data_IF_398288913464
#
_entry.id   IF_398288913464
#
_cell.length_a   1.000
_cell.length_b   1.000
_cell.length_c   1.000
_cell.angle_alpha   90.00
_cell.angle_beta   90.00
_cell.angle_gamma   90.00
#
_symmetry.space_group_name_H-M   'P 1'
#
loop_
_entity.id
_entity.type
_entity.pdbx_description
1 polymer ?
#
# COMPACT_ATOMS: atom_id res chain seq x y z
N UNK A 1 -19.26 52.88 -25.56
CA UNK A 1 -19.65 52.06 -24.22
C UNK A 1 -18.85 50.68 -24.50
N UNK A 2 -17.67 50.48 -23.65
CA UNK A 2 -16.86 49.36 -23.91
C UNK A 2 -16.48 48.51 -22.61
N UNK A 3 -17.47 47.12 -22.82
CA UNK A 3 -17.15 46.74 -21.28
C UNK A 3 -16.27 45.56 -21.36
N UNK A 4 -15.75 46.04 -20.60
CA UNK A 4 -13.97 45.33 -19.77
C UNK A 4 -14.93 43.88 -19.67
N UNK A 5 -14.51 42.73 -20.11
CA UNK A 5 -14.84 41.40 -19.98
C UNK A 5 -13.48 41.23 -18.56
N UNK A 6 -14.12 41.22 -17.57
CA UNK A 6 -13.53 40.55 -16.33
C UNK A 6 -13.26 39.27 -16.61
N UNK A 7 -12.23 38.75 -17.22
CA UNK A 7 -11.92 36.83 -16.59
C UNK A 7 -11.67 36.71 -15.69
N UNK A 8 -12.58 35.71 -15.08
CA UNK A 8 -12.56 35.55 -13.66
C UNK A 8 -11.10 34.51 -13.66
N UNK A 9 -9.94 34.51 -13.00
CA UNK A 9 -9.21 34.24 -12.45
C UNK A 9 -9.47 32.50 -12.37
N UNK A 10 -8.77 31.55 -12.92
CA UNK A 10 -9.10 30.34 -13.35
C UNK A 10 -9.03 29.60 -12.35
N UNK A 11 -10.19 29.01 -11.25
CA UNK A 11 -9.73 28.03 -10.05
C UNK A 11 -9.05 27.16 -9.97
N UNK A 12 -8.68 26.27 -11.57
CA UNK A 12 -7.71 25.44 -10.96
C UNK A 12 -6.23 25.57 -11.01
N UNK A 13 -6.04 27.30 -11.04
CA UNK A 13 -4.59 27.41 -11.12
C UNK A 13 -4.09 27.28 -9.32
N UNK A 14 -5.19 28.13 -8.46
CA UNK A 14 -4.91 28.20 -7.50
C UNK A 14 -5.20 27.19 -6.23
N UNK A 15 -5.81 26.18 -6.64
CA UNK A 15 -6.04 24.72 -5.61
C UNK A 15 -4.64 23.90 -6.10
N UNK A 16 -3.98 24.06 -7.85
CA UNK A 16 -3.07 23.51 -7.42
C UNK A 16 -1.41 23.79 -7.17
N UNK A 17 -1.65 25.21 -6.81
CA UNK A 17 -0.32 25.68 -5.99
C UNK A 17 -0.88 25.26 -4.73
N UNK A 18 -2.08 25.17 -4.25
CA UNK A 18 -2.01 24.89 -2.98
C UNK A 18 -1.80 23.81 -2.40
N UNK A 19 -2.24 23.04 -3.09
CA UNK A 19 -1.74 21.22 -3.05
C UNK A 19 -0.79 20.65 -2.98
N UNK A 20 0.05 21.66 -3.79
CA UNK A 20 1.55 21.45 -3.86
C UNK A 20 2.26 22.01 -2.60
N UNK A 21 1.60 23.38 -2.80
CA UNK A 21 2.33 23.57 -0.87
C UNK A 21 1.90 22.83 0.40
N UNK A 22 0.12 22.49 0.40
CA UNK A 22 0.46 21.58 1.25
C UNK A 22 0.97 20.03 1.24
N UNK A 23 1.45 19.61 0.02
CA UNK A 23 2.43 18.37 -0.42
C UNK A 23 3.50 18.83 -0.31
N UNK A 24 4.46 19.68 -0.03
CA UNK A 24 6.03 20.61 0.26
C UNK A 24 5.71 20.84 1.53
N UNK A 25 4.46 21.19 2.28
CA UNK A 25 4.46 21.11 3.91
C UNK A 25 4.86 19.83 4.34
N UNK A 26 4.07 19.06 4.31
CA UNK A 26 3.83 18.07 4.08
C UNK A 26 5.10 16.93 4.09
N UNK A 27 6.04 17.24 3.06
CA UNK A 27 6.82 16.84 2.29
C UNK A 27 8.26 16.95 3.63
N UNK A 28 8.57 18.40 3.96
CA UNK A 28 9.04 19.10 4.67
C UNK A 28 9.37 18.03 6.37
N UNK A 29 8.35 17.23 6.56
CA UNK A 29 8.19 15.97 7.52
C UNK A 29 7.66 14.83 6.86
N UNK A 30 8.72 14.58 6.07
CA UNK A 30 8.38 13.12 5.58
C UNK A 30 7.27 13.08 4.47
N UNK A 31 7.11 13.12 3.81
CA UNK A 31 5.65 13.28 2.61
C UNK A 31 5.69 11.33 2.14
N UNK A 32 7.25 11.14 2.53
CA UNK A 32 7.19 9.51 2.35
C UNK A 32 6.65 8.83 3.45
N UNK A 33 5.50 9.41 4.74
CA UNK A 33 5.26 8.84 5.79
C UNK A 33 3.49 8.70 5.72
N UNK A 34 2.96 9.32 5.02
CA UNK A 34 1.41 9.52 5.28
C UNK A 34 0.91 8.38 4.72
N UNK A 35 1.08 7.71 4.00
CA UNK A 35 0.44 6.23 4.13
C UNK A 35 1.49 4.86 3.91
N UNK A 36 3.03 5.33 4.50
CA UNK A 36 4.09 3.90 5.00
C UNK A 36 4.18 4.21 6.13
N UNK A 37 3.74 3.08 6.93
CA UNK A 37 4.06 2.97 8.89
C UNK A 37 5.12 2.48 8.77
N UNK A 38 6.01 2.52 9.75
CA UNK A 38 7.23 2.26 10.03
C UNK A 38 7.04 0.97 10.74
N UNK A 39 7.72 -0.31 9.57
CA UNK A 39 7.88 -1.39 10.49
C UNK A 39 8.68 -1.36 11.11
N UNK A 40 8.74 -2.13 12.41
CA UNK A 40 9.56 -2.10 13.33
C UNK A 40 10.13 -3.77 13.55
N UNK A 41 12.01 -3.70 12.81
CA UNK A 41 12.26 -5.40 13.00
C UNK A 41 12.91 -5.32 13.73
N UNK A 42 12.65 -4.82 15.30
CA UNK A 42 13.37 -5.58 16.53
C UNK A 42 12.50 -6.20 16.96
N UNK A 43 11.21 -6.50 16.65
CA UNK A 43 9.97 -8.11 17.13
C UNK A 43 10.13 -9.02 15.89
N UNK A 44 10.85 -9.13 14.94
CA UNK A 44 11.37 -9.81 13.85
C UNK A 44 11.62 -11.07 14.22
N UNK A 45 11.05 -12.46 14.12
CA UNK A 45 11.39 -13.39 14.81
C UNK A 45 12.31 -13.75 13.45
N UNK A 46 13.68 -13.72 13.42
CA UNK A 46 14.81 -14.05 12.87
C UNK A 46 15.58 -15.41 13.28
N UNK A 47 15.39 -15.82 11.82
CA UNK A 47 16.48 -17.28 12.10
C UNK A 47 17.75 -17.16 11.36
N UNK A 48 18.53 -18.25 12.23
CA UNK A 48 20.02 -18.08 11.42
C UNK A 48 20.04 -19.03 10.54
N UNK A 49 18.87 -19.79 10.49
CA UNK A 49 19.32 -20.97 9.32
C UNK A 49 18.51 -20.40 7.99
N UNK A 50 19.77 -20.18 6.86
CA UNK A 50 19.43 -20.09 5.71
C UNK A 50 19.56 -21.27 4.95
N UNK A 51 19.22 -22.64 5.13
CA UNK A 51 18.76 -23.29 4.17
C UNK A 51 17.61 -23.27 2.92
N UNK A 52 17.90 -23.76 2.22
CA UNK A 52 16.99 -23.51 0.93
C UNK A 52 15.76 -24.31 1.48
N UNK A 53 15.67 -24.94 2.87
CA UNK A 53 14.34 -25.67 3.23
C UNK A 53 13.66 -25.01 4.07
N UNK A 54 14.46 -23.84 4.48
CA UNK A 54 13.47 -23.32 5.69
C UNK A 54 13.44 -21.97 4.73
N UNK A 55 13.95 -21.42 3.39
CA UNK A 55 13.84 -20.76 3.18
C UNK A 55 12.65 -20.81 2.15
N UNK A 56 12.28 -21.61 1.81
CA UNK A 56 10.88 -22.27 0.61
C UNK A 56 9.78 -21.83 1.81
N UNK A 57 10.34 -22.72 2.82
CA UNK A 57 8.92 -22.82 3.64
C UNK A 57 8.50 -21.51 3.64
N UNK A 58 9.63 -20.09 4.55
CA UNK A 58 9.65 -18.81 4.55
C UNK A 58 8.43 -18.39 3.64
N UNK A 59 8.79 -18.47 2.24
CA UNK A 59 7.83 -18.08 1.05
C UNK A 59 6.44 -19.40 1.22
N UNK A 60 6.37 -20.03 1.22
CA UNK A 60 5.34 -20.97 1.25
C UNK A 60 4.32 -20.23 2.57
N UNK A 61 4.87 -19.86 3.56
CA UNK A 61 4.28 -19.44 4.62
C UNK A 61 3.65 -18.12 4.36
N UNK A 62 4.53 -16.89 3.66
CA UNK A 62 3.14 -15.80 3.11
C UNK A 62 2.36 -16.09 1.67
N UNK A 63 3.19 -17.21 0.92
CA UNK A 63 1.75 -17.70 -0.15
C UNK A 63 0.14 -17.69 0.67
N UNK A 64 0.77 -18.50 1.54
CA UNK A 64 -0.04 -19.55 2.76
C UNK A 64 -0.85 -18.25 3.50
N UNK A 65 -0.38 -17.63 3.86
CA UNK A 65 -1.27 -16.44 4.49
C UNK A 65 -1.81 -15.38 3.31
N UNK A 66 -1.08 -15.46 2.12
CA UNK A 66 -1.88 -14.12 1.23
C UNK A 66 -3.38 -15.08 0.38
N UNK A 67 -2.85 -16.43 0.44
CA UNK A 67 -4.27 -17.16 -0.19
C UNK A 67 -5.40 -17.38 1.01
N UNK A 68 -4.94 -17.30 2.06
CA UNK A 68 -5.87 -17.52 3.52
C UNK A 68 -6.70 -16.20 3.08
N UNK A 69 -6.37 -14.96 3.40
CA UNK A 69 -6.94 -13.66 3.42
C UNK A 69 -7.70 -13.28 2.11
N UNK A 70 -7.00 -13.10 0.76
CA UNK A 70 -7.13 -13.01 -0.44
C UNK A 70 -8.49 -13.90 -0.56
N UNK A 71 -8.57 -15.52 -0.03
CA UNK A 71 -9.72 -16.24 -0.61
C UNK A 71 -11.53 -15.41 -0.19
N UNK A 72 -11.58 -15.87 -1.56
CA UNK A 72 -12.87 -15.07 -2.02
C UNK A 72 -13.40 -13.54 -2.30
N UNK A 73 -12.04 -12.91 -1.88
CA UNK A 73 -11.82 -11.59 -2.88
C UNK A 73 -11.43 -11.41 -4.18
N UNK A 74 -12.87 -11.45 -5.21
CA UNK A 74 -12.66 -11.38 -6.59
C UNK A 74 -13.05 -10.30 -7.19
N UNK A 75 -12.59 -8.86 -6.38
CA UNK A 75 -12.54 -7.57 -6.83
C UNK A 75 -11.35 -6.93 -7.31
N UNK A 76 -11.40 -6.21 -8.24
CA UNK A 76 -10.53 -5.03 -8.76
C UNK A 76 -10.80 -3.54 -8.23
N UNK A 77 -9.14 -3.24 -8.10
CA UNK A 77 -9.19 -1.84 -7.88
C UNK A 77 -10.17 -0.94 -8.60
N UNK A 78 -10.30 -1.36 -9.64
CA UNK A 78 -11.55 -0.50 -10.21
C UNK A 78 -12.88 -0.68 -10.55
N UNK A 79 -13.07 -1.99 -9.97
CA UNK A 79 -14.43 -2.50 -9.17
C UNK A 79 -14.73 -1.74 -8.44
N UNK A 80 -13.83 -1.84 -7.26
CA UNK A 80 -13.95 -1.13 -5.59
C UNK A 80 -14.45 0.60 -6.04
N UNK A 81 -13.28 1.14 -6.90
CA UNK A 81 -13.28 2.22 -6.89
C UNK A 81 -14.61 2.63 -7.54
N UNK A 82 -14.93 2.33 -8.58
CA UNK A 82 -16.81 2.59 -9.03
C UNK A 82 -18.05 2.43 -8.16
N UNK A 83 -17.33 1.26 -7.15
CA UNK A 83 -19.10 0.86 -6.09
C UNK A 83 -18.74 2.34 -5.20
N UNK A 84 -17.54 2.75 -4.89
CA UNK A 84 -17.84 3.96 -3.92
C UNK A 84 -17.96 5.12 -4.67
N UNK A 85 -17.90 5.43 -5.96
CA UNK A 85 -18.27 6.27 -6.56
C UNK A 85 -19.74 6.67 -6.96
N UNK A 86 -20.05 5.09 -7.86
CA UNK A 86 -21.33 5.21 -8.11
C UNK A 86 -22.51 5.03 -7.31
N UNK A 87 -22.14 3.54 -6.25
CA UNK A 87 -23.19 3.27 -5.19
C UNK A 87 -22.94 3.81 -4.07
N UNK A 88 -21.88 5.00 -3.65
CA UNK A 88 -21.52 5.37 -2.09
C UNK A 88 -21.40 4.26 -1.58
N UNK A 89 -20.71 2.95 -1.99
CA UNK A 89 -20.48 1.35 -1.18
C UNK A 89 -19.01 1.21 -0.72
N UNK A 90 -19.01 1.61 0.71
CA UNK A 90 -17.81 1.74 1.19
C UNK A 90 -17.06 0.02 1.20
N UNK A 91 -18.25 -0.69 1.71
CA UNK A 91 -18.20 -1.98 1.89
C UNK A 91 -16.89 -2.96 1.21
N UNK A 92 -16.41 -3.10 0.31
CA UNK A 92 -15.60 -3.84 -0.72
C UNK A 92 -14.26 -2.96 -0.06
N UNK A 93 -13.97 -1.94 -0.08
CA UNK A 93 -12.92 -1.16 0.20
C UNK A 93 -12.58 -1.39 1.79
N UNK A 94 -13.60 -1.07 2.70
CA UNK A 94 -13.14 -1.69 3.81
C UNK A 94 -12.64 -2.91 4.07
N UNK A 95 -13.60 -4.18 3.27
CA UNK A 95 -13.28 -5.29 3.37
C UNK A 95 -11.77 -5.45 2.77
N UNK A 96 -11.01 -4.62 1.37
CA UNK A 96 -10.19 -4.63 0.84
C UNK A 96 -8.67 -4.36 2.31
N UNK A 97 -8.84 -3.00 2.51
CA UNK A 97 -8.27 -2.93 4.03
C UNK A 97 -8.06 -3.61 4.94
N UNK A 98 -9.49 -4.29 5.46
CA UNK A 98 -9.17 -5.41 6.68
C UNK A 98 -8.08 -6.99 6.02
N UNK A 99 -8.34 -7.02 4.80
CA UNK A 99 -7.76 -8.21 3.71
C UNK A 99 -6.05 -7.52 3.84
N UNK A 100 -5.53 -6.50 3.57
CA UNK A 100 -4.09 -6.07 3.89
C UNK A 100 -3.56 -6.20 5.72
N UNK A 101 -4.58 -5.56 5.77
CA UNK A 101 -4.12 -5.80 7.47
C UNK A 101 -3.82 -7.40 7.93
N UNK A 102 -4.73 -7.77 7.91
CA UNK A 102 -4.88 -9.52 8.13
C UNK A 102 -3.47 -9.97 7.68
N UNK A 103 -3.32 -9.94 6.07
CA UNK A 103 -1.63 -10.64 5.41
C UNK A 103 -0.53 -9.89 6.64
N UNK A 104 -0.69 -8.48 6.35
CA UNK A 104 0.65 -7.37 6.97
C UNK A 104 0.68 -8.29 8.88
N UNK A 105 -0.62 -8.18 9.52
CA UNK A 105 -0.23 -8.82 10.94
C UNK A 105 0.14 -10.36 10.99
N UNK A 106 -0.28 -11.46 10.15
CA UNK A 106 -0.03 -12.63 9.93
C UNK A 106 1.01 -12.93 9.70
N UNK A 107 1.53 -12.42 8.90
CA UNK A 107 3.04 -11.97 7.95
C UNK A 107 4.19 -12.03 9.03
N UNK A 108 3.71 -10.74 9.86
CA UNK A 108 4.58 -10.11 11.01
C UNK A 108 4.98 -11.49 12.11
N UNK A 109 3.96 -12.42 12.14
CA UNK A 109 4.39 -13.24 13.16
C UNK A 109 5.46 -14.36 12.72
N UNK A 110 5.87 -14.68 11.28
CA UNK A 110 6.01 -15.73 11.15
C UNK A 110 7.38 -15.28 11.17
N UNK A 111 8.49 -16.66 10.94
CA UNK A 111 9.87 -16.91 11.06
C UNK A 111 10.68 -16.19 10.03
N UNK A 112 11.73 -15.50 10.24
CA UNK A 112 12.26 -14.87 8.71
C UNK A 112 13.73 -15.23 8.54
N UNK A 113 13.91 -15.94 7.69
CA UNK A 113 15.61 -16.12 7.42
C UNK A 113 16.31 -14.76 7.76
N UNK A 114 17.51 -15.08 7.87
CA UNK A 114 18.19 -13.68 8.03
C UNK A 114 18.53 -12.94 6.60
N UNK A 115 18.71 -13.68 5.86
CA UNK A 115 18.64 -12.90 4.19
C UNK A 115 17.72 -12.86 3.88
N UNK A 116 16.73 -12.67 3.83
CA UNK A 116 15.16 -12.03 3.89
C UNK A 116 14.46 -11.24 4.25
N UNK A 117 15.26 -10.65 5.45
CA UNK A 117 15.06 -9.54 6.44
C UNK A 117 14.36 -8.26 5.36
N UNK A 118 14.94 -7.88 4.34
CA UNK A 118 15.37 -6.61 3.48
C UNK A 118 13.60 -6.80 2.66
N UNK A 119 13.54 -8.03 2.37
CA UNK A 119 12.41 -7.98 1.32
C UNK A 119 10.99 -8.38 2.37
N UNK A 120 11.36 -9.21 3.80
CA UNK A 120 10.18 -8.92 4.61
C UNK A 120 9.71 -7.80 4.98
N UNK A 121 10.42 -6.89 5.08
CA UNK A 121 10.33 -5.69 5.77
C UNK A 121 9.71 -4.86 4.29
N UNK A 122 10.36 -4.93 3.18
CA UNK A 122 9.55 -4.12 2.22
C UNK A 122 7.95 -4.82 1.99
N UNK A 123 7.70 -6.34 2.26
CA UNK A 123 6.83 -6.45 2.43
C UNK A 123 5.46 -5.98 3.27
N UNK A 124 5.95 -6.20 4.53
CA UNK A 124 4.84 -5.40 5.80
C UNK A 124 4.85 -4.18 5.45
N UNK A 125 5.87 -3.55 4.75
CA UNK A 125 5.51 -2.32 4.45
C UNK A 125 4.79 -1.91 3.42
N UNK A 126 4.44 -2.33 2.51
CA UNK A 126 3.50 -2.22 1.23
C UNK A 126 2.04 -2.93 1.89
N UNK A 127 2.12 -3.66 2.27
CA UNK A 127 0.71 -4.19 3.22
C UNK A 127 0.18 -3.39 4.36
N UNK A 128 1.15 -2.78 4.86
CA UNK A 128 0.20 -1.80 5.96
C UNK A 128 0.36 -0.15 5.28
N UNK A 129 0.59 0.08 4.04
CA UNK A 129 0.69 1.08 3.33
C UNK A 129 -0.70 0.99 2.64
N UNK A 130 -0.63 -0.30 2.06
CA UNK A 130 -2.35 -0.38 1.04
C UNK A 130 -3.33 -0.61 2.15
N UNK A 131 -3.20 -1.02 3.58
CA UNK A 131 -3.81 -0.86 4.45
C UNK A 131 -4.59 0.66 4.89
N UNK A 132 -3.67 1.77 5.38
CA UNK A 132 -3.40 2.73 5.62
C UNK A 132 -4.41 3.64 4.67
N UNK A 133 -3.84 3.25 3.10
CA UNK A 133 -4.49 3.67 2.10
C UNK A 133 -6.03 3.76 1.64
N UNK A 134 -6.36 2.36 1.82
CA UNK A 134 -7.71 1.73 1.33
C UNK A 134 -8.53 2.15 2.56
N UNK A 135 -8.22 2.27 3.62
CA UNK A 135 -8.86 2.69 4.87
C UNK A 135 -8.87 4.37 4.70
N UNK A 136 -8.43 5.41 4.45
CA UNK A 136 -8.32 6.43 3.98
C UNK A 136 -9.69 6.51 3.04
N UNK A 137 -9.82 5.91 1.70
CA UNK A 137 -10.82 5.82 0.84
C UNK A 137 -11.75 5.49 1.31
N UNK A 138 -12.02 4.21 2.13
CA UNK A 138 -13.64 4.00 2.48
C UNK A 138 -14.10 4.96 3.46
N UNK A 139 -12.82 6.49 3.79
CA UNK A 139 -13.67 7.26 4.98
C UNK A 139 -14.22 8.36 4.37
N UNK A 140 -14.25 8.16 2.80
CA UNK A 140 -14.84 8.90 1.81
C UNK A 140 -15.87 10.27 2.09
N UNK A 141 -16.79 9.65 2.82
CA UNK A 141 -17.91 10.66 3.32
C UNK A 141 -17.19 11.64 4.75
N UNK A 142 -16.62 11.04 5.17
CA UNK A 142 -15.92 11.95 6.45
C UNK A 142 -15.52 13.15 6.10
N UNK A 143 -14.52 12.38 5.35
CA UNK A 143 -12.96 13.05 5.05
C UNK A 143 -12.86 13.09 3.33
N UNK A 144 -13.40 13.67 2.65
CA UNK A 144 -13.49 13.49 1.27
C UNK A 144 -11.57 14.32 1.04
N UNK A 145 -11.27 15.17 1.37
CA UNK A 145 -9.51 15.36 1.30
C UNK A 145 -8.77 14.15 1.27
N UNK A 146 -9.00 13.82 2.53
CA UNK A 146 -8.20 12.44 2.78
C UNK A 146 -7.86 11.29 1.63
N UNK A 147 -9.45 11.13 1.22
CA UNK A 147 -9.81 10.27 0.66
C UNK A 147 -9.07 10.82 -1.00
N UNK A 148 -9.51 12.18 -1.33
CA UNK A 148 -8.55 12.38 -2.62
C UNK A 148 -7.25 12.31 -2.66
N UNK A 149 -6.67 12.45 -1.64
CA UNK A 149 -5.16 12.75 -1.47
C UNK A 149 -4.48 11.20 -1.66
N UNK A 150 -5.08 10.05 -0.57
CA UNK A 150 -5.24 8.63 -0.62
C UNK A 150 -5.64 8.13 -2.13
N UNK A 151 -6.12 8.55 -2.89
CA UNK A 151 -6.56 8.04 -4.59
C UNK A 151 -5.42 8.38 -5.76
N UNK A 152 -4.40 9.29 -5.13
CA UNK A 152 -3.21 9.80 -5.89
C UNK A 152 -2.18 8.95 -5.70
N UNK A 153 -2.26 8.25 -4.33
CA UNK A 153 -1.14 7.45 -3.96
C UNK A 153 -1.21 5.53 -4.86
N UNK A 154 -2.40 5.72 -5.38
CA UNK A 154 -2.75 4.18 -6.16
C UNK A 154 -1.70 3.96 -6.75
N UNK A 155 -0.36 4.60 -7.48
CA UNK A 155 -0.15 4.08 -8.12
C UNK A 155 1.51 3.64 -8.20
N UNK A 156 1.18 4.37 -6.55
CA UNK A 156 2.47 4.40 -5.52
C UNK A 156 2.30 3.01 -5.37
N UNK A 157 1.21 2.66 -5.22
CA UNK A 157 0.77 1.39 -4.67
C UNK A 157 1.25 0.00 -5.37
N UNK A 158 1.28 0.14 -6.45
CA UNK A 158 1.13 -0.85 -7.66
C UNK A 158 2.14 -1.01 -8.22
N UNK A 159 3.70 0.26 -8.12
CA UNK A 159 4.59 0.15 -8.56
C UNK A 159 5.41 -0.48 -7.15
N UNK A 160 5.17 0.15 -5.72
CA UNK A 160 5.81 -1.38 -5.02
C UNK A 160 5.54 -2.75 -4.94
N UNK A 161 4.16 -2.67 -5.39
CA UNK A 161 3.78 -4.11 -5.58
C UNK A 161 4.80 -4.83 -6.95
N UNK A 162 5.29 -4.39 -7.82
CA UNK A 162 5.60 -4.66 -8.88
C UNK A 162 7.40 -4.76 -8.09
N UNK A 163 8.04 -3.46 -7.24
CA UNK A 163 9.21 -3.74 -6.92
C UNK A 163 8.90 -4.87 -5.79
N UNK A 164 8.16 -5.13 -4.89
CA UNK A 164 7.94 -6.66 -4.22
C UNK A 164 8.46 -7.41 -5.18
N UNK A 165 7.47 -8.14 -6.37
CA UNK A 165 7.93 -9.10 -7.03
C UNK A 165 9.39 -8.97 -8.07
N UNK A 166 9.92 -7.99 -7.94
CA UNK A 166 11.32 -8.12 -8.17
C UNK A 166 12.16 -8.63 -7.13
N UNK A 167 11.79 -7.55 -5.87
CA UNK A 167 13.10 -8.39 -4.77
C UNK A 167 12.72 -9.86 -4.54
N UNK A 168 11.59 -10.65 -4.43
CA UNK A 168 11.30 -11.88 -4.91
C UNK A 168 12.23 -12.56 -5.55
N UNK A 169 12.20 -12.13 -7.17
CA UNK A 169 12.21 -12.97 -7.96
C UNK A 169 14.31 -12.82 -7.51
N UNK A 170 14.59 -11.66 -7.45
CA UNK A 170 15.92 -11.82 -7.03
C UNK A 170 16.50 -12.32 -6.12
N UNK A 171 15.88 -12.15 -4.73
CA UNK A 171 16.18 -13.11 -3.56
C UNK A 171 16.26 -15.18 -3.93
N UNK A 172 14.93 -15.01 -4.45
CA UNK A 172 15.07 -16.58 -5.21
C UNK A 172 16.38 -17.23 -6.52
N UNK A 173 16.73 -15.76 -6.96
CA UNK A 173 17.91 -16.50 -7.88
C UNK A 173 19.39 -16.05 -7.23
N UNK A 174 19.45 -15.56 -5.82
CA UNK A 174 20.75 -15.13 -5.40
C UNK A 174 20.72 -16.27 -4.56
N UNK A 175 19.64 -17.46 -4.18
CA UNK A 175 19.37 -18.26 -3.30
C UNK A 175 19.18 -19.51 -3.68
N UNK A 176 19.67 -19.46 -5.05
CA UNK A 176 19.51 -21.16 -5.96
C UNK A 176 18.08 -21.40 -6.07
N UNK A 177 16.87 -20.94 -4.92
CA UNK A 177 15.60 -21.74 -4.96
C UNK A 177 14.68 -21.77 -6.26
N UNK A 178 14.20 -22.78 -6.23
CA UNK A 178 12.93 -23.61 -7.49
C UNK A 178 11.54 -23.51 -6.99
N UNK A 179 10.94 -23.54 -7.54
CA UNK A 179 9.31 -23.86 -7.46
C UNK A 179 8.85 -25.27 -8.43
#
# INVERSE_FOLDING_TARGET
>A
DGEAAISAPNENFLSQELFDKFLSQSSSNNSSGLYHPKVDEKKFKISQDISSANQIQYIKNLESISQKHLAGFNKTSSDILNEIVEKKDASSVKQLADIYKSIADDSYQIVVPTNWVDFHKAFLSHFYSSQSLWEAIADFQNDTLRTYLAAQFISDLEDSAKGLQVLLAEGMLKNNLKF
#
